data_IF_920726464050
#
_entry.id   IF_920726464050
#
_cell.length_a   1.000
_cell.length_b   1.000
_cell.length_c   1.000
_cell.angle_alpha   90.00
_cell.angle_beta   90.00
_cell.angle_gamma   90.00
#
_symmetry.space_group_name_H-M   'P 1'
#
loop_
_entity.id
_entity.type
_entity.pdbx_description
1 polymer ?
#
# COMPACT_ATOMS: atom_id res chain seq x y z
N UNK A 1 -12.67 -58.74 -9.84
CA UNK A 1 -12.14 -57.22 -10.03
C UNK A 1 -11.87 -56.34 -10.97
N UNK A 2 -12.99 -55.51 -11.05
CA UNK A 2 -12.86 -54.32 -12.25
C UNK A 2 -11.58 -53.04 -11.77
N UNK A 3 -10.19 -53.14 -12.00
CA UNK A 3 -9.52 -52.41 -12.18
C UNK A 3 -9.82 -50.99 -13.00
N UNK A 4 -10.12 -49.89 -11.95
CA UNK A 4 -10.59 -48.21 -12.36
C UNK A 4 -9.10 -47.72 -13.05
N UNK A 5 -9.61 -47.58 -14.30
CA UNK A 5 -8.25 -47.05 -14.78
C UNK A 5 -8.45 -45.26 -14.25
N UNK A 6 -7.28 -45.04 -14.18
CA UNK A 6 -7.29 -43.54 -13.24
C UNK A 6 -7.19 -42.89 -14.55
N UNK A 7 -7.97 -41.90 -15.09
CA UNK A 7 -7.58 -41.15 -15.66
C UNK A 7 -6.42 -39.84 -15.78
N UNK A 8 -5.63 -39.89 -15.49
CA UNK A 8 -5.03 -38.93 -15.31
C UNK A 8 -4.57 -37.59 -16.23
N UNK A 9 -6.20 -36.99 -16.08
CA UNK A 9 -5.80 -35.64 -17.06
C UNK A 9 -4.90 -34.87 -16.57
N UNK A 10 -3.89 -34.38 -17.48
CA UNK A 10 -3.17 -33.79 -17.65
C UNK A 10 -3.46 -32.01 -17.65
N UNK A 11 -2.57 -31.20 -17.12
CA UNK A 11 -2.63 -29.63 -17.85
C UNK A 11 -2.19 -29.84 -18.74
N UNK A 12 -3.16 -27.99 -19.56
CA UNK A 12 -2.62 -28.42 -21.35
C UNK A 12 -1.54 -26.79 -21.00
N UNK A 13 -0.64 -26.47 -21.55
CA UNK A 13 0.12 -25.76 -21.91
C UNK A 13 -0.32 -24.60 -22.11
N UNK A 14 -1.35 -24.36 -23.05
CA UNK A 14 -2.60 -23.16 -23.72
C UNK A 14 -3.18 -22.90 -22.10
N UNK A 15 -3.66 -23.67 -21.48
CA UNK A 15 -4.36 -22.93 -19.77
C UNK A 15 -3.25 -22.63 -19.18
N UNK A 16 -1.66 -22.98 -18.89
CA UNK A 16 -0.63 -22.22 -18.53
C UNK A 16 -0.72 -20.97 -19.47
N UNK A 17 -0.64 -20.85 -20.09
CA UNK A 17 -0.06 -19.61 -21.43
C UNK A 17 -0.97 -18.39 -21.26
N UNK A 18 -2.76 -18.81 -20.80
CA UNK A 18 -3.40 -18.00 -21.04
C UNK A 18 -3.53 -17.15 -19.48
N UNK A 19 -3.31 -17.80 -18.37
CA UNK A 19 -2.99 -17.58 -17.07
C UNK A 19 -1.96 -16.67 -16.67
N UNK A 20 -0.83 -16.82 -17.60
CA UNK A 20 0.50 -15.98 -17.11
C UNK A 20 0.25 -14.89 -18.00
N UNK A 21 -0.76 -14.98 -18.80
CA UNK A 21 -1.13 -13.29 -19.93
C UNK A 21 -1.96 -12.90 -19.28
N UNK A 22 -2.90 -13.28 -18.47
CA UNK A 22 -4.02 -12.44 -17.53
C UNK A 22 -3.55 -11.99 -16.18
N UNK A 23 -2.84 -12.50 -16.05
CA UNK A 23 -1.41 -12.37 -14.88
C UNK A 23 -0.74 -10.74 -15.02
N UNK A 24 -0.12 -11.38 -16.16
CA UNK A 24 0.34 -9.88 -16.51
C UNK A 24 -0.39 -8.68 -17.21
N UNK A 25 -1.16 -8.96 -17.63
CA UNK A 25 -2.00 -7.60 -17.65
C UNK A 25 -2.41 -7.05 -16.47
N UNK A 26 -3.17 -7.79 -15.44
CA UNK A 26 -3.29 -7.33 -14.24
C UNK A 26 -1.77 -6.76 -13.03
N UNK A 27 -0.60 -7.35 -13.63
CA UNK A 27 0.31 -6.96 -12.83
C UNK A 27 0.69 -5.77 -13.36
N UNK A 28 0.40 -5.44 -14.87
CA UNK A 28 1.31 -3.94 -15.45
C UNK A 28 0.58 -2.99 -14.84
N UNK A 29 -1.24 -3.07 -14.70
CA UNK A 29 -1.82 -2.30 -14.13
C UNK A 29 -1.68 -1.84 -12.81
N UNK A 30 -1.30 -2.70 -12.01
CA UNK A 30 -1.59 -2.86 -10.36
C UNK A 30 -0.49 -2.11 -10.30
N UNK A 31 1.19 -2.73 -10.51
CA UNK A 31 2.11 -2.39 -9.99
C UNK A 31 2.15 -0.83 -10.02
N UNK A 32 1.80 0.08 -10.82
CA UNK A 32 1.68 1.17 -10.79
C UNK A 32 1.21 2.35 -10.27
N UNK A 33 -0.33 2.00 -9.81
CA UNK A 33 -1.42 2.10 -9.23
C UNK A 33 -0.84 1.77 -7.37
N UNK A 34 -0.60 0.92 -7.34
CA UNK A 34 -0.32 0.38 -5.89
C UNK A 34 0.85 1.49 -5.53
N UNK A 35 1.70 1.58 -6.38
CA UNK A 35 2.69 2.97 -6.27
C UNK A 35 2.34 4.23 -5.62
N UNK A 36 2.09 4.50 -6.46
CA UNK A 36 0.79 5.88 -6.64
C UNK A 36 0.17 5.84 -5.18
N UNK A 37 -0.56 4.54 -5.06
CA UNK A 37 -1.94 4.26 -3.52
C UNK A 37 -0.73 4.32 -2.30
N UNK A 38 0.80 4.16 -2.26
CA UNK A 38 1.04 3.95 -1.19
C UNK A 38 2.05 5.72 -1.08
N UNK A 39 2.38 6.38 -2.45
CA UNK A 39 2.75 7.73 -1.70
C UNK A 39 1.94 8.65 -1.28
N UNK A 40 0.65 8.58 -1.74
CA UNK A 40 -0.59 9.38 -1.03
C UNK A 40 -0.90 8.71 0.45
N UNK A 41 -0.56 7.67 0.46
CA UNK A 41 -1.17 7.15 2.01
C UNK A 41 0.06 8.03 2.69
N UNK A 42 1.93 8.25 2.08
CA UNK A 42 2.65 8.75 3.32
C UNK A 42 2.26 10.37 3.25
N UNK A 43 1.97 10.50 2.17
CA UNK A 43 1.39 12.28 1.92
C UNK A 43 0.33 12.59 3.20
N UNK A 44 -0.67 11.43 3.18
CA UNK A 44 -2.36 11.79 4.20
C UNK A 44 -1.44 11.82 5.52
N UNK A 45 -0.25 11.07 5.68
CA UNK A 45 0.62 10.56 6.97
C UNK A 45 1.07 11.59 7.57
N UNK A 46 2.04 11.99 7.01
CA UNK A 46 2.59 13.37 7.03
C UNK A 46 1.72 14.84 7.45
N UNK A 47 1.08 14.67 6.35
CA UNK A 47 0.03 15.87 6.52
C UNK A 47 -1.22 15.69 8.14
N UNK A 48 -1.59 14.73 8.25
CA UNK A 48 -1.97 14.56 9.50
C UNK A 48 -1.44 14.77 10.65
N UNK A 49 0.19 14.27 10.31
CA UNK A 49 1.68 14.66 11.86
C UNK A 49 1.29 16.23 11.91
N UNK A 50 1.49 16.51 10.55
CA UNK A 50 1.61 18.04 10.65
C UNK A 50 0.68 18.73 11.15
N UNK A 51 -0.65 18.59 11.04
CA UNK A 51 -1.62 18.99 11.79
C UNK A 51 -1.73 18.72 12.89
N UNK A 52 -1.20 17.81 13.46
CA UNK A 52 -1.63 17.44 14.77
C UNK A 52 -0.01 18.11 15.83
N UNK A 53 1.15 18.62 15.14
CA UNK A 53 2.22 19.15 15.55
C UNK A 53 1.47 20.69 15.63
N UNK A 54 0.97 21.48 14.64
CA UNK A 54 0.33 22.43 14.38
C UNK A 54 -0.64 22.41 15.48
N UNK A 55 -1.67 22.00 15.81
CA UNK A 55 -2.59 21.91 16.78
C UNK A 55 -2.28 21.65 17.89
N UNK A 56 -1.19 20.98 18.61
CA UNK A 56 0.02 21.16 19.72
C UNK A 56 0.61 22.63 19.86
N UNK A 57 1.15 23.04 18.89
CA UNK A 57 1.35 24.34 18.96
C UNK A 57 0.78 25.54 19.31
N UNK A 58 -0.33 25.27 18.48
CA UNK A 58 -1.53 26.55 18.89
C UNK A 58 -1.95 26.41 20.11
N UNK A 59 -2.38 25.04 20.63
CA UNK A 59 -2.35 24.61 22.11
C UNK A 59 -1.20 25.53 23.28
N UNK A 60 0.06 25.41 23.07
CA UNK A 60 0.76 25.74 23.74
C UNK A 60 1.07 27.36 23.49
N UNK A 61 0.84 27.69 22.15
CA UNK A 61 0.41 29.55 22.34
C UNK A 61 -0.49 29.87 23.37
N UNK A 62 -1.98 29.39 23.07
CA UNK A 62 -2.89 29.77 23.87
C UNK A 62 -2.72 29.94 25.39
N UNK A 63 -1.68 28.80 25.79
CA UNK A 63 -1.61 28.87 27.14
C UNK A 63 -0.27 30.02 27.93
N UNK A 64 0.79 29.89 26.75
CA UNK A 64 1.81 30.62 26.99
C UNK A 64 2.23 31.61 26.48
N UNK A 65 1.41 32.35 25.45
CA UNK A 65 1.85 33.53 24.47
C UNK A 65 2.62 33.53 23.66
N UNK A 66 3.56 32.32 23.68
CA UNK A 66 4.48 32.25 22.81
C UNK A 66 4.56 30.93 22.01
N UNK A 67 4.75 30.76 20.77
CA UNK A 67 4.96 29.07 20.38
C UNK A 67 6.17 28.31 21.40
N UNK A 68 6.39 27.46 21.15
CA UNK A 68 7.49 26.40 21.49
C UNK A 68 8.64 26.71 21.12
N UNK A 69 9.78 27.64 21.64
CA UNK A 69 10.75 27.41 20.93
C UNK A 69 11.08 26.31 20.36
N UNK A 70 12.00 25.98 19.32
CA UNK A 70 11.75 24.95 18.49
C UNK A 70 12.40 23.67 18.84
N UNK A 71 11.56 22.22 18.47
CA UNK A 71 12.58 21.24 18.78
C UNK A 71 13.97 20.77 18.88
N UNK A 72 14.67 21.04 20.21
CA UNK A 72 15.57 20.87 20.42
C UNK A 72 16.25 19.38 19.71
N UNK A 73 16.58 19.07 18.52
CA UNK A 73 16.76 18.04 18.46
C UNK A 73 18.44 17.99 19.02
N UNK A 74 18.40 16.67 20.08
CA UNK A 74 19.71 16.89 20.69
C UNK A 74 20.34 15.53 19.92
#
# INVERSE_FOLDING_TARGET
MLKKIRNNKGFTLIELLIVVAIIGILAAIAIPQFSSYREKAYHSASTSDLKNIKTGNEAYMADNQEYPAGLAFQ
#
